data_IF_189095823058
#
_entry.id   IF_189095823058
#
_cell.length_a   1.000
_cell.length_b   1.000
_cell.length_c   1.000
_cell.angle_alpha   90.00
_cell.angle_beta   90.00
_cell.angle_gamma   90.00
#
_symmetry.space_group_name_H-M   'P 1'
#
loop_
_entity.id
_entity.type
_entity.pdbx_description
1 polymer ?
#
# COMPACT_ATOMS: atom_id res chain seq x y z
N UNK A 1 9.25 -8.71 -20.58
CA UNK A 1 9.02 -9.88 -19.63
C UNK A 1 8.09 -10.74 -20.31
N UNK A 2 8.47 -11.86 -20.15
CA UNK A 2 7.74 -12.98 -20.77
C UNK A 2 6.35 -12.89 -19.51
N UNK A 3 5.09 -12.83 -20.29
CA UNK A 3 4.04 -12.89 -19.68
C UNK A 3 3.21 -14.34 -20.16
N UNK A 4 1.83 -14.95 -19.09
CA UNK A 4 1.80 -15.80 -19.55
C UNK A 4 1.18 -16.07 -20.66
N UNK A 5 0.56 -14.86 -21.47
CA UNK A 5 -0.12 -14.51 -23.03
C UNK A 5 0.33 -14.65 -23.82
N UNK A 6 1.35 -13.49 -23.60
CA UNK A 6 2.79 -13.21 -24.22
C UNK A 6 3.91 -12.50 -23.78
N UNK A 7 4.69 -12.27 -24.77
CA UNK A 7 6.07 -11.88 -24.53
C UNK A 7 6.44 -10.67 -24.83
N UNK A 8 6.63 -10.01 -24.16
CA UNK A 8 7.03 -8.44 -23.85
C UNK A 8 8.30 -8.48 -25.12
N UNK A 9 9.09 -8.77 -25.26
CA UNK A 9 10.18 -8.59 -26.08
C UNK A 9 9.52 -8.57 -27.55
N UNK A 10 8.66 -9.02 -28.09
CA UNK A 10 7.88 -8.67 -29.75
C UNK A 10 7.15 -7.33 -29.32
N UNK A 11 7.13 -6.65 -28.10
CA UNK A 11 7.01 -4.69 -28.90
C UNK A 11 7.85 -4.50 -28.35
N UNK A 12 9.36 -4.51 -28.34
CA UNK A 12 10.53 -3.81 -28.12
C UNK A 12 10.39 -3.09 -29.77
N UNK A 13 10.42 -3.45 -30.87
CA UNK A 13 10.27 -2.57 -31.94
C UNK A 13 9.39 -1.48 -32.01
N UNK A 14 8.10 -1.41 -31.47
CA UNK A 14 7.14 -0.94 -31.45
C UNK A 14 7.67 0.36 -30.25
N UNK A 15 8.00 0.32 -29.16
CA UNK A 15 8.81 1.48 -28.19
C UNK A 15 9.44 2.10 -28.66
N UNK A 16 10.37 1.67 -29.66
CA UNK A 16 11.78 2.59 -30.34
C UNK A 16 10.68 3.36 -31.14
N UNK A 17 9.76 2.72 -31.80
CA UNK A 17 9.30 3.74 -32.83
C UNK A 17 7.74 5.23 -31.78
N UNK A 18 7.98 4.82 -30.75
CA UNK A 18 7.45 5.74 -29.48
C UNK A 18 8.34 6.29 -28.91
N UNK A 19 9.81 6.43 -29.17
CA UNK A 19 10.68 7.05 -28.72
C UNK A 19 11.32 6.33 -27.68
N UNK A 20 11.12 5.25 -27.47
CA UNK A 20 12.22 4.87 -25.84
C UNK A 20 13.72 4.97 -26.68
N UNK A 21 14.27 5.41 -25.80
CA UNK A 21 16.06 5.32 -25.68
C UNK A 21 16.78 4.32 -25.91
N UNK A 22 16.27 2.83 -24.81
CA UNK A 22 16.46 1.84 -24.25
C UNK A 22 15.52 1.33 -24.07
N UNK A 23 15.85 0.10 -24.28
CA UNK A 23 15.10 -1.33 -23.66
C UNK A 23 16.21 -2.10 -22.42
N UNK A 24 15.05 -3.06 -21.74
CA UNK A 24 15.69 -4.30 -20.75
C UNK A 24 15.39 -5.65 -22.02
N UNK A 25 16.11 -6.47 -21.77
CA UNK A 25 15.54 -7.70 -22.80
C UNK A 25 16.45 -8.79 -22.08
N UNK A 26 15.46 -9.68 -21.43
CA UNK A 26 16.19 -11.07 -21.11
C UNK A 26 16.86 -12.28 -22.18
N UNK A 27 17.06 -11.36 -23.41
CA UNK A 27 17.40 -12.53 -24.77
C UNK A 27 18.01 -11.60 -25.48
N UNK A 28 19.09 -12.12 -26.12
CA UNK A 28 19.61 -11.59 -27.59
C UNK A 28 18.50 -10.73 -28.72
N UNK A 29 18.70 -10.06 -28.99
CA UNK A 29 17.55 -9.81 -29.89
C UNK A 29 18.61 -9.11 -31.30
N UNK A 30 17.91 -9.88 -32.47
CA UNK A 30 18.31 -9.64 -33.48
C UNK A 30 18.14 -8.35 -34.21
N UNK A 31 18.84 -7.50 -35.04
CA UNK A 31 18.85 -6.35 -35.44
C UNK A 31 18.11 -5.44 -34.15
N UNK A 32 18.41 -5.17 -33.40
CA UNK A 32 17.35 -4.21 -32.55
C UNK A 32 17.19 -2.56 -33.34
N UNK A 33 16.13 -2.44 -33.00
CA UNK A 33 15.84 -0.76 -33.87
C UNK A 33 16.66 0.02 -32.43
N UNK A 34 17.55 -0.06 -31.80
CA UNK A 34 17.84 0.84 -31.10
C UNK A 34 18.75 -0.03 -29.38
N UNK A 35 19.38 0.78 -28.77
CA UNK A 35 20.08 0.09 -27.84
C UNK A 35 19.02 -0.42 -27.08
N UNK A 36 19.78 -2.16 -26.58
CA UNK A 36 19.05 -2.41 -24.96
C UNK A 36 20.45 -2.77 -24.17
N UNK A 37 19.52 -3.16 -22.75
CA UNK A 37 20.69 -3.90 -21.80
C UNK A 37 20.19 -5.25 -21.64
N UNK A 38 20.71 -6.23 -21.89
CA UNK A 38 20.40 -7.55 -21.54
C UNK A 38 20.73 -8.07 -19.65
N UNK A 39 19.71 -8.43 -19.33
CA UNK A 39 19.50 -8.85 -17.95
C UNK A 39 19.11 -10.06 -17.48
N UNK A 40 19.44 -10.66 -16.66
CA UNK A 40 18.70 -12.03 -16.54
C UNK A 40 16.91 -12.44 -16.36
N UNK A 41 16.87 -10.84 -15.64
CA UNK A 41 15.54 -10.88 -15.51
C UNK A 41 15.25 -9.08 -15.42
N UNK A 42 14.02 -9.10 -16.55
CA UNK A 42 13.55 -7.49 -16.49
C UNK A 42 12.59 -7.27 -15.53
N UNK A 43 12.09 -8.00 -14.84
CA UNK A 43 11.12 -8.02 -13.31
C UNK A 43 11.94 -7.78 -12.40
N UNK A 44 13.26 -8.13 -12.01
CA UNK A 44 14.21 -7.51 -11.19
C UNK A 44 14.70 -6.82 -11.26
N UNK A 45 15.39 -6.62 -12.88
CA UNK A 45 16.11 -5.31 -13.17
C UNK A 45 15.03 -3.82 -13.00
N UNK A 46 13.65 -4.27 -13.01
CA UNK A 46 12.69 -3.04 -12.78
C UNK A 46 12.44 -2.76 -11.23
N UNK A 47 12.59 -3.65 -10.63
CA UNK A 47 12.80 -3.61 -9.47
C UNK A 47 14.45 -2.49 -8.26
N UNK A 48 15.02 -3.15 -9.35
CA UNK A 48 16.78 -2.65 -8.85
C UNK A 48 16.52 -0.90 -9.59
N UNK A 49 16.16 -0.92 -10.32
CA UNK A 49 16.15 0.28 -11.02
C UNK A 49 15.60 1.33 -10.31
N UNK A 50 14.37 0.89 -10.35
CA UNK A 50 13.25 1.71 -8.95
C UNK A 50 13.95 1.72 -7.43
N UNK A 51 14.63 0.84 -6.99
CA UNK A 51 15.01 1.15 -5.79
C UNK A 51 16.37 1.99 -5.54
N UNK A 52 17.12 1.76 -6.57
CA UNK A 52 18.42 2.88 -6.72
C UNK A 52 17.58 4.37 -6.89
N UNK A 53 16.79 4.17 -7.39
CA UNK A 53 16.23 5.84 -8.02
C UNK A 53 15.13 6.38 -6.75
N UNK A 54 14.44 5.27 -6.33
CA UNK A 54 14.28 5.71 -4.70
C UNK A 54 15.09 6.29 -3.67
N UNK A 55 16.18 5.76 -3.61
CA UNK A 55 17.52 5.90 -2.52
C UNK A 55 18.00 7.70 -3.24
N UNK A 56 17.38 8.30 -4.04
CA UNK A 56 17.34 9.20 -3.98
C UNK A 56 16.61 10.57 -4.14
N UNK A 57 15.73 9.74 -4.03
CA UNK A 57 14.29 10.82 -3.34
C UNK A 57 14.35 11.36 -2.11
N UNK A 58 13.81 12.74 -1.72
CA UNK A 58 13.74 13.08 -0.42
C UNK A 58 12.12 13.04 -0.28
N UNK A 59 11.40 12.92 -1.54
CA UNK A 59 9.82 12.42 -0.91
C UNK A 59 9.47 11.43 -0.17
N UNK A 60 8.78 11.80 1.04
CA UNK A 60 8.50 10.92 1.95
C UNK A 60 7.40 9.87 1.27
N UNK A 61 7.55 8.52 1.91
CA UNK A 61 6.63 7.40 1.21
C UNK A 61 5.85 7.12 2.49
N UNK A 62 4.60 7.03 2.22
CA UNK A 62 3.69 6.35 2.95
C UNK A 62 3.15 4.69 2.15
N UNK A 63 3.84 3.65 2.64
CA UNK A 63 3.20 2.27 2.24
C UNK A 63 2.16 2.00 3.00
N UNK A 64 1.22 1.69 2.23
CA UNK A 64 -0.19 0.70 3.03
C UNK A 64 -0.66 -0.58 2.56
N UNK A 65 -0.94 -1.00 3.53
CA UNK A 65 -0.72 -2.61 3.28
C UNK A 65 -2.43 -3.30 3.86
N UNK A 66 -3.36 -4.49 3.83
CA UNK A 66 -3.98 -4.84 4.84
C UNK A 66 -4.85 -5.92 3.90
N UNK A 67 -5.55 -6.43 4.72
CA UNK A 67 -6.51 -7.73 3.97
C UNK A 67 -7.30 -6.75 2.98
N UNK A 68 -8.01 -6.30 3.73
CA UNK A 68 -9.01 -4.93 2.80
C UNK A 68 -8.98 -3.56 2.89
N UNK A 69 -9.58 -2.43 2.16
CA UNK A 69 -9.70 -1.47 2.16
C UNK A 69 -8.37 -0.34 1.94
N UNK A 70 -7.13 -0.90 1.70
CA UNK A 70 -5.95 -0.51 1.43
C UNK A 70 -6.36 0.90 0.22
N UNK A 71 -6.92 0.56 -0.86
CA UNK A 71 -7.74 1.55 -2.01
C UNK A 71 -7.78 2.75 -1.52
N UNK A 72 -9.38 2.30 -0.52
CA UNK A 72 -9.75 3.47 -0.14
C UNK A 72 -9.26 4.05 1.17
N UNK A 73 -8.45 3.30 1.78
CA UNK A 73 -7.29 3.96 3.14
C UNK A 73 -6.36 5.13 2.19
N UNK A 74 -5.75 4.59 1.00
CA UNK A 74 -4.57 5.50 0.23
C UNK A 74 -5.82 6.62 -0.44
N UNK A 75 -6.74 6.70 -1.17
CA UNK A 75 -7.52 7.52 -1.57
C UNK A 75 -7.65 8.75 -0.39
N UNK A 76 -7.99 8.16 0.66
CA UNK A 76 -8.67 9.75 1.74
C UNK A 76 -7.41 10.13 2.15
N UNK A 77 -6.17 9.14 2.86
CA UNK A 77 -5.15 9.77 2.49
C UNK A 77 -4.46 11.09 2.02
N UNK A 78 -4.35 10.31 0.42
CA UNK A 78 -3.89 11.35 -0.47
C UNK A 78 -4.51 12.85 -1.01
N UNK A 79 -5.92 12.34 -0.38
CA UNK A 79 -6.98 13.50 -0.85
C UNK A 79 -6.69 14.85 0.64
N UNK A 80 -6.17 14.04 1.85
CA UNK A 80 -6.22 15.21 2.65
C UNK A 80 -4.88 15.71 2.85
N UNK A 81 -3.60 15.07 2.76
CA UNK A 81 -2.45 15.76 2.29
C UNK A 81 -2.30 16.70 0.77
N UNK A 82 -3.12 16.44 -0.30
CA UNK A 82 -3.15 17.07 -1.13
C UNK A 82 -3.84 18.24 -0.84
N UNK A 83 -4.17 18.83 0.10
CA UNK A 83 -4.38 20.39 0.76
C UNK A 83 -3.36 21.23 1.19
N UNK A 84 -1.88 20.10 1.01
CA UNK A 84 -1.14 21.00 1.75
C UNK A 84 0.23 20.61 1.17
N UNK A 85 0.57 19.30 0.29
CA UNK A 85 1.51 19.01 -0.35
C UNK A 85 1.10 18.44 -1.88
N UNK A 86 2.74 18.38 -2.33
CA UNK A 86 2.13 17.75 -3.76
C UNK A 86 2.76 16.16 -3.42
N UNK A 87 1.67 15.54 -3.81
CA UNK A 87 1.17 14.00 -3.63
C UNK A 87 1.21 13.30 -5.05
N UNK A 88 1.65 12.13 -4.99
CA UNK A 88 2.04 11.01 -6.14
C UNK A 88 1.37 10.13 -5.03
N UNK A 89 0.61 9.44 -6.21
CA UNK A 89 -0.31 7.76 -5.28
C UNK A 89 -0.24 7.07 -6.17
N UNK A 90 -0.45 5.62 -5.95
CA UNK A 90 -0.39 4.63 -6.61
C UNK A 90 -1.60 4.39 -7.59
N UNK A 91 -1.80 4.44 -8.42
CA UNK A 91 -2.87 4.88 -9.44
C UNK A 91 -3.78 3.46 -9.75
N UNK A 92 -4.55 3.07 -10.11
CA UNK A 92 -5.34 1.86 -10.11
C UNK A 92 -4.91 0.58 -9.01
N UNK A 93 -4.66 0.02 -9.45
CA UNK A 93 -3.95 -1.49 -9.45
C UNK A 93 -2.57 -1.47 -9.45
N UNK A 94 -1.98 -0.44 -9.48
CA UNK A 94 -0.30 -1.02 -9.77
C UNK A 94 0.29 -1.29 -8.16
N UNK A 95 -0.10 -2.06 -7.57
CA UNK A 95 0.07 -2.45 -5.73
C UNK A 95 0.95 -3.75 -5.97
N UNK A 96 1.35 -4.20 -7.06
CA UNK A 96 2.15 -5.60 -6.91
C UNK A 96 3.92 -5.42 -7.38
N UNK A 97 4.49 -6.24 -7.52
CA UNK A 97 6.19 -6.34 -7.60
C UNK A 97 6.05 -5.44 -8.78
N UNK A 98 5.58 -5.53 -9.88
CA UNK A 98 5.45 -4.53 -11.41
C UNK A 98 4.99 -3.43 -10.91
N UNK A 99 3.71 -3.06 -10.72
CA UNK A 99 3.00 -1.98 -10.34
C UNK A 99 3.63 -1.07 -9.80
N UNK A 100 4.36 -1.31 -8.24
CA UNK A 100 4.92 -0.45 -7.33
C UNK A 100 5.99 0.33 -7.75
N UNK A 101 7.19 -0.55 -8.59
CA UNK A 101 8.30 -0.15 -8.54
C UNK A 101 7.75 0.99 -10.50
N UNK A 102 7.11 1.05 -11.07
CA UNK A 102 6.72 1.57 -11.89
C UNK A 102 5.64 3.20 -11.22
N UNK A 103 5.19 3.28 -10.42
CA UNK A 103 4.65 4.40 -9.58
C UNK A 103 5.98 4.90 -8.86
N UNK A 104 6.83 4.05 -8.18
CA UNK A 104 8.41 5.21 -7.74
C UNK A 104 8.83 5.71 -8.34
N UNK A 105 9.01 5.11 -10.02
CA UNK A 105 9.36 5.34 -10.98
C UNK A 105 9.03 6.84 -11.66
N UNK A 106 7.47 7.34 -10.90
CA UNK A 106 6.94 8.62 -11.60
C UNK A 106 7.19 9.45 -10.37
N UNK A 107 7.55 9.04 -9.43
CA UNK A 107 7.79 10.20 -8.44
C UNK A 107 9.00 11.23 -9.02
N UNK A 108 8.86 12.48 -8.77
CA UNK A 108 9.73 13.68 -9.60
C UNK A 108 10.48 14.68 -7.98
N UNK A 109 11.17 15.60 -8.33
CA UNK A 109 11.71 16.30 -6.97
C UNK A 109 10.12 17.31 -6.59
N UNK A 110 9.32 17.53 -7.50
CA UNK A 110 8.35 18.40 -7.07
C UNK A 110 7.17 17.63 -6.12
N UNK A 111 7.43 16.07 -6.27
CA UNK A 111 6.39 15.14 -5.27
C UNK A 111 6.92 15.48 -3.48
N UNK A 112 6.57 15.56 -2.60
CA UNK A 112 6.92 15.88 -1.15
C UNK A 112 6.24 14.92 -0.55
N UNK A 113 5.24 14.10 -1.21
CA UNK A 113 5.13 13.01 -0.67
C UNK A 113 4.54 11.61 -1.63
N UNK A 114 4.65 10.68 -1.64
CA UNK A 114 4.05 9.67 -2.31
C UNK A 114 3.06 8.63 -1.01
N UNK A 115 1.93 8.20 -1.64
CA UNK A 115 0.85 6.91 -0.86
C UNK A 115 0.70 6.17 -1.76
N UNK A 116 1.74 5.13 -1.22
CA UNK A 116 2.35 3.49 -2.37
C UNK A 116 0.95 2.66 -1.51
N UNK A 117 0.15 2.18 -2.58
CA UNK A 117 -0.42 0.80 -2.03
C UNK A 117 0.46 -0.05 -2.30
N UNK A 118 0.56 -1.48 -1.13
CA UNK A 118 1.41 -2.33 -1.21
C UNK A 118 0.62 -3.48 -1.36
N UNK A 119 0.02 -4.18 -2.46
CA UNK A 119 -0.97 -5.96 -2.35
C UNK A 119 0.08 -7.06 -2.71
N UNK A 120 -0.33 -7.96 -1.58
CA UNK A 120 0.63 -9.38 -1.95
C UNK A 120 -0.38 -10.46 -2.22
N UNK A 121 0.22 -11.68 -2.44
CA UNK A 121 -0.31 -12.78 -2.54
C UNK A 121 0.24 -13.96 -1.47
N UNK A 122 1.59 -13.90 -2.06
CA UNK A 122 2.42 -14.72 -1.09
C UNK A 122 3.72 -14.08 -0.12
N UNK A 123 4.25 -15.03 0.34
CA UNK A 123 5.36 -14.32 1.68
C UNK A 123 6.60 -14.13 0.58
N UNK A 124 7.27 -13.04 1.13
CA UNK A 124 8.41 -12.34 0.82
C UNK A 124 8.37 -11.47 -0.56
N UNK A 125 6.60 -11.34 -0.47
CA UNK A 125 6.31 -10.20 -1.74
C UNK A 125 6.45 -8.84 -0.91
N UNK A 126 6.04 -8.64 -0.10
CA UNK A 126 5.73 -7.70 0.83
C UNK A 126 7.18 -7.10 1.38
N UNK A 127 8.16 -7.56 1.72
CA UNK A 127 9.55 -7.29 2.08
C UNK A 127 10.28 -6.84 0.94
N UNK A 128 9.87 -7.91 -0.53
CA UNK A 128 10.53 -7.12 -2.04
C UNK A 128 9.95 -5.68 -1.97
N UNK A 129 8.59 -5.36 -2.17
CA UNK A 129 7.72 -4.24 -2.31
C UNK A 129 8.79 -3.03 -1.15
N UNK A 130 8.96 -3.72 0.19
CA UNK A 130 9.61 -2.47 1.52
C UNK A 130 10.73 -2.31 0.81
N UNK A 131 11.50 -3.39 -0.04
CA UNK A 131 13.19 -2.85 -0.30
C UNK A 131 12.60 -2.28 -1.34
N UNK A 132 12.06 -1.82 -2.48
CA UNK A 132 11.99 -1.17 -3.42
C UNK A 132 11.17 0.34 -3.00
N UNK A 133 10.31 0.23 -1.99
CA UNK A 133 9.43 1.55 -1.40
C UNK A 133 10.22 2.30 -0.62
N UNK A 134 11.02 1.30 0.54
CA UNK A 134 11.46 1.70 1.37
C UNK A 134 10.70 3.19 2.88
N UNK A 135 9.01 2.81 3.09
CA UNK A 135 8.76 3.41 3.76
C UNK A 135 8.90 4.16 4.75
N UNK A 136 8.18 5.53 4.96
CA UNK A 136 8.65 6.41 5.83
C UNK A 136 7.49 6.29 6.96
N UNK A 137 6.67 6.07 6.86
CA UNK A 137 5.04 5.43 7.40
C UNK A 137 4.64 4.54 6.52
N UNK A 138 4.61 3.15 7.84
CA UNK A 138 3.62 1.90 7.51
C UNK A 138 2.11 2.37 8.00
N UNK A 139 1.28 1.74 6.97
CA UNK A 139 -0.11 1.73 7.91
C UNK A 139 -0.75 0.22 7.24
N UNK A 140 -0.85 -0.34 8.51
CA UNK A 140 -1.62 -1.77 8.14
C UNK A 140 -3.61 -1.68 8.34
N UNK A 141 -4.28 -1.86 7.48
CA UNK A 141 -5.25 -1.62 8.08
C UNK A 141 -6.43 -3.02 8.37
N UNK A 142 -5.90 -4.04 8.55
CA UNK A 142 -6.55 -5.07 8.80
C UNK A 142 -5.90 -6.52 8.70
N UNK A 143 -6.12 -7.83 9.33
CA UNK A 143 -5.34 -8.94 9.09
C UNK A 143 -6.97 -9.57 8.81
N UNK A 144 -7.13 -10.11 7.52
CA UNK A 144 -8.23 -11.00 7.47
C UNK A 144 -7.90 -12.19 6.65
N UNK A 145 -8.82 -12.80 6.28
CA UNK A 145 -8.51 -13.81 5.72
C UNK A 145 -8.37 -14.30 4.02
N UNK A 146 -7.74 -13.36 3.48
CA UNK A 146 -7.45 -13.24 2.39
C UNK A 146 -5.95 -14.22 1.55
N UNK A 147 -5.84 -14.46 0.42
CA UNK A 147 -4.65 -15.20 0.08
C UNK A 147 -4.52 -16.81 1.00
N UNK A 148 -5.66 -16.99 1.44
CA UNK A 148 -5.11 -18.63 2.70
C UNK A 148 -4.25 -19.94 1.89
N UNK A 149 -4.84 -19.61 0.96
CA UNK A 149 -4.03 -20.86 -0.06
C UNK A 149 -2.62 -20.88 -0.35
N UNK A 150 -2.00 -19.26 -0.32
CA UNK A 150 -0.63 -19.39 -0.51
C UNK A 150 0.20 -19.00 1.15
N UNK A 151 -0.97 -18.16 2.30
CA UNK A 151 -0.64 -17.74 3.53
C UNK A 151 -0.95 -18.58 4.73
N UNK A 152 -2.03 -19.79 4.58
CA UNK A 152 -2.28 -20.72 5.22
C UNK A 152 -3.17 -20.51 5.99
N UNK A 153 -2.88 -19.28 6.93
CA UNK A 153 -3.96 -18.88 7.94
C UNK A 153 -3.73 -17.32 8.09
N UNK A 154 -4.47 -16.93 9.27
CA UNK A 154 -4.52 -15.45 9.96
C UNK A 154 -2.91 -15.20 10.20
N UNK A 155 -2.53 -16.03 10.85
CA UNK A 155 -1.02 -15.80 11.42
C UNK A 155 -0.33 -15.74 9.90
N UNK A 156 0.01 -16.50 9.18
CA UNK A 156 0.53 -16.50 7.94
C UNK A 156 0.29 -15.20 7.19
N UNK A 157 -0.77 -14.22 7.43
CA UNK A 157 -1.43 -13.14 6.78
C UNK A 157 -0.89 -12.02 7.38
N UNK A 158 -0.54 -12.10 8.65
CA UNK A 158 0.03 -11.33 9.74
C UNK A 158 1.62 -11.29 8.50
N UNK A 159 2.23 -12.28 9.47
CA UNK A 159 3.62 -12.36 8.99
C UNK A 159 3.94 -12.23 7.63
N UNK A 160 3.27 -12.14 6.79
CA UNK A 160 3.69 -11.39 5.25
C UNK A 160 3.62 -10.08 5.02
N UNK A 161 2.12 -9.57 5.84
CA UNK A 161 1.85 -7.89 5.81
C UNK A 161 3.62 -7.26 6.66
N UNK A 162 3.56 -7.57 7.84
CA UNK A 162 4.73 -7.20 8.61
C UNK A 162 5.63 -7.44 7.86
N UNK A 163 6.13 -7.70 7.13
CA UNK A 163 7.51 -7.85 6.34
C UNK A 163 8.08 -6.26 5.75
N UNK A 164 6.69 -5.70 5.64
CA UNK A 164 6.87 -4.03 5.24
C UNK A 164 7.59 -3.63 6.06
N UNK A 165 7.99 -3.53 7.27
CA UNK A 165 8.73 -3.32 8.42
C UNK A 165 10.32 -3.51 7.99
N UNK A 166 10.68 -4.50 8.21
CA UNK A 166 11.57 -4.97 6.96
C UNK A 166 12.56 -3.70 6.61
N UNK A 167 12.19 -2.94 5.49
CA UNK A 167 13.21 -2.22 4.93
C UNK A 167 12.41 -0.51 5.20
N UNK A 168 11.38 -0.67 6.21
CA UNK A 168 10.91 0.48 6.93
C UNK A 168 12.00 1.30 7.29
N UNK A 169 12.38 2.81 7.18
CA UNK A 169 13.04 3.54 7.52
C UNK A 169 13.84 3.34 9.22
N UNK A 170 14.66 3.84 9.80
CA UNK A 170 14.44 3.60 11.28
C UNK A 170 14.10 4.77 12.21
N UNK A 171 13.35 5.65 11.56
CA UNK A 171 12.28 6.40 12.17
C UNK A 171 11.09 6.34 11.84
N UNK A 172 10.73 5.33 11.36
CA UNK A 172 9.46 4.90 10.27
C UNK A 172 8.52 5.29 11.34
N UNK A 173 7.14 5.72 11.32
CA UNK A 173 6.15 5.82 11.64
C UNK A 173 4.98 5.01 11.18
N UNK A 174 4.80 4.20 12.52
CA UNK A 174 3.68 2.85 12.07
C UNK A 174 2.59 3.12 12.57
N UNK A 175 1.28 3.08 12.05
CA UNK A 175 -0.02 3.40 12.16
C UNK A 175 -1.30 1.58 11.83
N UNK A 176 -1.78 1.12 12.95
CA UNK A 176 -2.17 -0.21 12.94
C UNK A 176 -3.58 0.28 13.06
N UNK A 177 -4.46 -1.01 13.16
CA UNK A 177 -5.79 -1.06 13.43
C UNK A 177 -5.65 -1.48 14.84
N UNK A 178 -6.13 -0.59 15.50
CA UNK A 178 -5.86 -1.38 17.16
C UNK A 178 -7.37 -2.43 17.63
N UNK A 179 -8.51 -2.41 16.54
CA UNK A 179 -9.59 -3.05 16.58
C UNK A 179 -9.25 -4.66 16.05
N UNK A 180 -8.18 -4.24 15.44
CA UNK A 180 -7.60 -5.84 15.15
C UNK A 180 -6.98 -6.72 15.75
N UNK A 181 -7.45 -7.74 16.42
CA UNK A 181 -6.77 -8.60 17.34
C UNK A 181 -5.47 -9.14 16.70
N UNK A 182 -4.52 -9.31 15.92
CA UNK A 182 -3.18 -9.38 15.14
C UNK A 182 -2.45 -7.81 15.52
N UNK A 183 -3.47 -7.30 14.98
CA UNK A 183 -1.95 -5.85 15.02
C UNK A 183 -2.25 -5.28 16.45
N UNK A 184 -3.51 -5.02 17.04
CA UNK A 184 -3.26 -4.54 18.89
C UNK A 184 -1.80 -5.40 19.63
N UNK A 185 -1.52 -6.53 18.96
CA UNK A 185 -0.68 -7.12 19.88
C UNK A 185 1.39 -6.67 19.47
N UNK A 186 1.28 -6.06 18.13
CA UNK A 186 2.03 -5.38 18.18
C UNK A 186 2.98 -4.35 18.97
N UNK A 187 3.82 -4.25 19.90
CA UNK A 187 4.18 -3.96 20.62
C UNK A 187 5.06 -2.55 20.38
N UNK A 188 5.82 -3.01 19.19
CA UNK A 188 7.18 -1.98 18.53
C UNK A 188 7.71 -2.52 17.31
N UNK A 189 7.86 -1.47 16.59
CA UNK A 189 8.50 -1.69 15.58
C UNK A 189 9.89 -0.99 15.63
N UNK A 190 11.19 -0.95 15.05
CA UNK A 190 11.97 -0.36 15.01
C UNK A 190 12.45 0.40 16.19
N UNK A 191 11.94 -0.01 17.12
CA UNK A 191 12.59 0.48 18.94
C UNK A 191 11.13 1.78 19.21
N UNK A 192 10.13 1.32 18.20
CA UNK A 192 9.36 2.90 18.36
C UNK A 192 7.69 2.00 18.78
N UNK A 193 6.96 2.75 19.75
CA UNK A 193 5.64 2.05 19.91
C UNK A 193 4.33 2.63 18.50
N UNK A 194 3.89 1.65 17.94
CA UNK A 194 2.85 2.36 17.14
C UNK A 194 1.95 2.67 17.98
N UNK A 195 1.67 3.63 16.46
CA UNK A 195 0.00 4.29 17.14
C UNK A 195 -0.97 3.44 16.32
N UNK A 196 -2.00 2.94 16.88
CA UNK A 196 -3.33 3.16 16.96
C UNK A 196 -4.53 3.64 16.79
N UNK A 197 -5.08 2.79 15.40
CA UNK A 197 -6.79 3.91 15.49
C UNK A 197 -7.51 2.68 15.74
N UNK A 198 -8.86 3.18 16.02
CA UNK A 198 -9.81 2.19 16.14
C UNK A 198 -11.45 2.91 16.16
N UNK A 199 -12.43 2.41 16.48
CA UNK A 199 -13.80 2.59 16.93
C UNK A 199 -14.30 1.95 18.17
N UNK A 200 -14.05 0.78 18.25
CA UNK A 200 -14.53 -0.05 19.42
C UNK A 200 -13.77 -0.07 20.81
N UNK A 201 -12.57 0.37 20.87
CA UNK A 201 -11.16 0.10 21.84
C UNK A 201 -10.64 1.24 22.22
N UNK A 202 -10.74 1.92 23.52
CA UNK A 202 -10.29 3.55 23.26
C UNK A 202 -8.51 3.30 23.13
N UNK A 203 -8.07 4.36 21.72
CA UNK A 203 -7.09 4.35 20.89
C UNK A 203 -6.11 5.51 20.96
N UNK A 204 -5.18 6.04 20.22
CA UNK A 204 -4.55 6.92 20.09
C UNK A 204 -5.61 8.01 19.10
N UNK A 205 -6.13 7.39 18.17
CA UNK A 205 -6.70 8.15 17.13
C UNK A 205 -8.22 6.91 17.03
N UNK A 206 -9.35 7.44 17.56
CA UNK A 206 -10.93 6.82 17.57
C UNK A 206 -11.91 7.67 16.97
N UNK A 207 -12.59 7.10 16.28
CA UNK A 207 -14.30 8.02 15.91
C UNK A 207 -14.77 7.35 17.32
N UNK A 208 -15.21 8.51 18.14
CA UNK A 208 -15.81 8.77 19.58
C UNK A 208 -17.50 8.57 19.03
N UNK A 209 -17.85 9.09 18.08
CA UNK A 209 -19.46 9.11 17.55
C UNK A 209 -19.39 9.26 15.83
N UNK A 210 -20.25 8.76 15.32
CA UNK A 210 -20.66 8.87 13.56
C UNK A 210 -21.64 8.90 13.64
N UNK A 211 -22.34 9.79 12.06
CA UNK A 211 -23.75 9.48 12.44
C UNK A 211 -23.75 9.02 10.91
N UNK A 212 -24.34 8.53 10.35
CA UNK A 212 -24.76 8.58 8.50
C UNK A 212 -25.46 10.06 8.19
N UNK A 213 -25.02 10.67 7.22
CA UNK A 213 -25.92 11.90 6.60
C UNK A 213 -26.75 11.34 4.74
N UNK A 214 -26.60 9.85 5.17
CA UNK A 214 -27.30 9.49 3.69
C UNK A 214 -25.84 9.74 2.51
N UNK A 215 -26.60 10.13 1.29
CA UNK A 215 -25.77 10.34 -0.03
C UNK A 215 -25.01 11.53 0.41
N UNK A 216 -24.99 12.76 1.91
CA UNK A 216 -23.90 13.68 2.17
C UNK A 216 -22.85 12.97 2.96
N UNK A 217 -22.78 11.87 3.34
CA UNK A 217 -21.26 11.40 3.83
C UNK A 217 -21.52 10.65 5.45
N UNK A 218 -21.06 10.43 6.40
CA UNK A 218 -20.56 10.39 7.16
C UNK A 218 -20.26 11.95 8.31
N UNK A 219 -20.48 11.94 9.74
CA UNK A 219 -20.13 13.05 10.76
C UNK A 219 -20.33 11.96 11.25
N UNK A 220 -18.49 12.39 11.85
CA UNK A 220 -17.67 11.68 12.88
C UNK A 220 -17.09 12.50 13.50
N UNK A 221 -17.31 12.49 15.25
CA UNK A 221 -16.67 13.32 16.11
C UNK A 221 -15.31 11.98 16.39
N UNK A 222 -13.78 12.73 16.07
CA UNK A 222 -12.50 12.26 16.38
C UNK A 222 -12.00 12.26 17.09
N UNK A 223 -11.45 11.06 18.47
CA UNK A 223 -10.46 11.60 19.71
C UNK A 223 -9.31 11.66 18.52
N UNK A 224 -8.32 12.47 18.74
CA UNK A 224 -6.67 12.40 18.27
C UNK A 224 -5.82 12.62 19.43
N UNK A 225 -5.25 11.75 20.18
CA UNK A 225 -4.67 11.66 21.39
C UNK A 225 -5.34 12.44 22.42
N UNK A 226 -4.88 13.84 22.83
CA UNK A 226 -5.98 14.54 23.71
C UNK A 226 -6.41 15.35 23.30
N UNK A 227 -6.79 15.67 21.73
CA UNK A 227 -7.29 16.63 20.86
C UNK A 227 -8.75 16.05 20.49
N UNK A 228 -9.69 16.26 20.03
CA UNK A 228 -11.23 16.10 19.52
C UNK A 228 -11.34 16.71 18.63
N UNK A 229 -12.35 16.61 17.30
CA UNK A 229 -12.34 16.92 16.13
C UNK A 229 -13.57 16.49 15.86
N UNK A 230 -14.67 17.58 15.07
CA UNK A 230 -15.59 16.82 14.41
C UNK A 230 -15.60 17.41 13.26
N UNK A 231 -15.98 16.13 12.47
CA UNK A 231 -15.76 16.57 10.72
C UNK A 231 -16.77 15.62 10.13
N UNK A 232 -16.92 15.47 8.86
CA UNK A 232 -18.29 14.71 7.75
C UNK A 232 -17.00 14.86 6.66
N UNK A 233 -16.81 13.57 6.57
CA UNK A 233 -16.26 12.79 5.37
C UNK A 233 -17.88 12.76 4.29
N UNK A 234 -17.39 13.42 3.16
CA UNK A 234 -18.25 13.47 2.30
C UNK A 234 -17.98 12.01 1.10
N UNK A 235 -18.00 11.14 1.71
CA UNK A 235 -17.95 9.67 1.17
C UNK A 235 -20.04 9.08 1.26
N UNK A 236 -20.63 9.10 0.72
CA UNK A 236 -21.79 8.57 0.65
C UNK A 236 -21.45 6.55 1.34
N UNK A 237 -22.37 6.21 2.25
CA UNK A 237 -22.65 4.96 2.71
C UNK A 237 -21.42 5.08 4.22
N UNK A 238 -22.10 3.25 4.46
CA UNK A 238 -21.17 3.28 5.84
C UNK A 238 -20.07 2.88 5.52
N UNK A 239 -18.69 3.60 5.61
CA UNK A 239 -17.51 4.00 5.37
C UNK A 239 -16.76 3.23 6.74
N UNK A 240 -17.84 3.67 7.47
CA UNK A 240 -17.22 3.01 8.78
C UNK A 240 -17.55 1.36 8.74
N UNK A 241 -18.65 1.25 8.32
CA UNK A 241 -19.41 -0.61 8.21
C UNK A 241 -18.31 -1.03 7.28
N UNK A 242 -17.35 -0.97 6.34
CA UNK A 242 -16.10 -1.55 6.24
C UNK A 242 -15.49 -2.16 7.31
N UNK A 243 -15.38 -1.60 8.05
CA UNK A 243 -14.85 -1.83 9.50
C UNK A 243 -16.00 -2.97 10.42
N UNK A 244 -17.11 -2.76 10.53
CA UNK A 244 -18.37 -3.69 10.46
C UNK A 244 -18.79 -5.11 9.75
N UNK A 245 -18.45 -5.03 8.72
CA UNK A 245 -18.43 -6.14 7.26
C UNK A 245 -18.01 -7.67 8.58
N UNK A 246 -16.97 -7.54 9.11
CA UNK A 246 -16.30 -8.09 10.07
C UNK A 246 -17.59 -8.47 10.98
N UNK A 247 -18.11 -8.11 11.54
CA UNK A 247 -19.36 -8.23 12.74
C UNK A 247 -20.30 -8.81 12.11
N UNK A 248 -20.68 -8.18 11.08
CA UNK A 248 -21.94 -9.50 10.13
C UNK A 248 -21.95 -11.08 9.99
N UNK A 249 -20.42 -11.12 10.03
CA UNK A 249 -20.39 -12.12 10.07
C UNK A 249 -20.32 -13.16 11.59
N UNK A 250 -19.77 -12.43 12.56
CA UNK A 250 -19.94 -13.15 13.75
C UNK A 250 -21.69 -12.96 14.54
N UNK A 251 -22.54 -12.18 14.09
CA UNK A 251 -24.28 -12.36 14.11
C UNK A 251 -24.63 -13.49 13.31
N UNK A 252 -24.29 -13.93 12.37
CA UNK A 252 -24.90 -14.95 11.67
C UNK A 252 -24.78 -16.14 12.49
N UNK A 253 -23.38 -16.44 13.02
CA UNK A 253 -23.19 -17.72 13.65
C UNK A 253 -23.78 -17.73 15.21
N UNK A 254 -24.55 -16.64 15.64
CA UNK A 254 -25.09 -16.76 16.75
C UNK A 254 -26.79 -17.42 16.82
N UNK A 255 -26.99 -17.50 15.55
CA UNK A 255 -28.41 -17.67 15.34
C UNK A 255 -28.59 -19.31 14.97
N UNK A 256 -27.99 -20.29 15.20
CA UNK A 256 -28.18 -21.47 14.77
C UNK A 256 -28.13 -22.55 15.87
#
# INVERSE_FOLDING_TARGET
FVGARVDGHDFIPQVFDKGALCTLSEKDLDNPKGPYIKVESVATALKDIAEFYRKQLSCKIIGITGSVGKTSTKEIIASVLEEKFKVLKTEGNYNNEIGEPLTILKIRDEHEVAVIEMGISDFEEMHRLAKVSRPDVCVITNIGTCHLENLGDRDGVFKAKTEMFDYASKDCFVVLNGDDDKLSNVKEVNGHAPVFFGIDTDRDVMAIKYESLGIRGTKVKIKYFDKKLDTVIPIPGYWLSFWNDFRWNRFRNQKS
#
